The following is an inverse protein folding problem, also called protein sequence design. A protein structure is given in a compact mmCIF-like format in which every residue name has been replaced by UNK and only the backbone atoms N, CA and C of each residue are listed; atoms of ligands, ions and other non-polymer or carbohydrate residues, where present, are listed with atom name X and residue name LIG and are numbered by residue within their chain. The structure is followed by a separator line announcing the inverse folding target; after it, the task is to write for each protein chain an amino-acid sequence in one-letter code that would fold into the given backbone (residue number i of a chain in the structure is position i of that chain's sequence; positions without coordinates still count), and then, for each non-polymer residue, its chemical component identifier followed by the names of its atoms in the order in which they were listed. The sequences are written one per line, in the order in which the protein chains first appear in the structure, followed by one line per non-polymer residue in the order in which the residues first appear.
data_IF_352965025883
#
_entry.id   IF_352965025883
#
_cell.length_a   1.000
_cell.length_b   1.000
_cell.length_c   1.000
_cell.angle_alpha   90.00
_cell.angle_beta   90.00
_cell.angle_gamma   90.00
#
_symmetry.space_group_name_H-M   'P 1'
#
loop_
_entity.id
_entity.type
_entity.pdbx_description
1 polymer ?
#
# COMPACT_ATOMS: atom_id res chain seq x y z
N UNK A 1 62.24 25.08 5.17
CA UNK A 1 62.77 26.17 4.99
C UNK A 1 61.87 27.53 4.81
N UNK A 2 62.61 28.12 5.88
CA UNK A 2 61.74 29.48 6.61
C UNK A 2 61.67 30.50 5.31
N UNK A 3 60.97 31.67 5.05
CA UNK A 3 61.07 32.54 5.36
C UNK A 3 59.66 33.74 5.08
N UNK A 4 60.19 34.39 6.19
CA UNK A 4 59.58 35.41 6.95
C UNK A 4 59.39 36.39 5.94
N UNK A 5 58.74 37.31 5.36
CA UNK A 5 59.51 38.60 5.38
C UNK A 5 58.17 39.85 5.84
N UNK A 6 58.44 40.92 6.77
CA UNK A 6 57.98 41.82 7.64
C UNK A 6 58.05 43.19 6.69
N UNK A 7 56.60 43.43 6.73
CA UNK A 7 56.37 44.65 7.45
C UNK A 7 57.44 46.11 6.91
N UNK A 8 56.84 47.39 6.21
CA UNK A 8 57.39 48.42 6.16
C UNK A 8 56.15 49.84 5.65
N UNK A 9 55.85 49.90 7.13
CA UNK A 9 54.83 51.18 7.21
C UNK A 9 56.05 52.48 6.67
N UNK A 10 55.11 53.33 5.87
CA UNK A 10 55.58 54.81 5.24
C UNK A 10 54.60 55.53 5.38
N UNK A 11 54.43 56.30 6.91
CA UNK A 11 53.50 57.36 7.11
C UNK A 11 54.18 58.50 5.89
N UNK A 12 53.44 59.08 5.79
CA UNK A 12 53.73 60.46 4.55
C UNK A 12 52.20 61.36 4.69
N UNK A 13 52.57 62.47 6.09
CA UNK A 13 51.21 63.49 5.95
C UNK A 13 51.77 64.40 4.69
N UNK A 14 51.07 64.39 4.39
CA UNK A 14 50.69 66.07 3.61
C UNK A 14 49.45 66.11 3.41
N UNK A 15 49.67 67.38 4.10
CA UNK A 15 48.77 68.40 4.58
C UNK A 15 48.09 69.08 3.21
N UNK A 16 47.09 69.03 2.90
CA UNK A 16 46.57 69.91 1.81
C UNK A 16 45.06 70.30 1.82
N UNK A 17 44.92 71.84 1.76
CA UNK A 17 44.17 72.67 1.85
C UNK A 17 42.85 72.54 2.41
N UNK A 18 41.96 72.81 3.02
CA UNK A 18 40.65 72.87 2.85
C UNK A 18 40.28 74.01 1.64
N UNK A 19 39.44 73.68 0.90
CA UNK A 19 38.15 74.01 0.01
C UNK A 19 37.17 73.68 0.32
N UNK A 20 36.53 74.51 1.36
CA UNK A 20 35.14 74.71 1.33
C UNK A 20 34.45 74.59 0.16
N UNK A 21 34.26 73.64 -0.31
CA UNK A 21 33.03 73.93 -1.96
C UNK A 21 31.74 73.05 -1.13
N UNK A 22 30.85 74.58 -1.24
CA UNK A 22 29.40 74.37 -0.62
C UNK A 22 28.87 73.15 -0.03
N UNK A 23 28.31 72.75 0.84
CA UNK A 23 27.73 71.78 1.16
C UNK A 23 26.07 72.59 0.96
N UNK A 24 25.64 71.94 -0.34
CA UNK A 24 24.16 71.86 -0.34
C UNK A 24 23.63 71.10 0.65
N UNK A 25 23.12 71.76 2.03
CA UNK A 25 22.54 71.33 3.10
C UNK A 25 20.74 70.31 2.82
N UNK A 26 21.27 69.67 2.03
CA UNK A 26 20.39 68.35 2.14
C UNK A 26 20.23 67.33 3.62
N UNK A 27 19.17 68.14 4.21
CA UNK A 27 19.10 67.36 6.10
C UNK A 27 19.21 66.21 5.67
N UNK A 28 19.83 65.58 6.08
CA UNK A 28 19.88 63.40 6.11
C UNK A 28 18.39 63.12 6.96
N UNK A 29 17.47 62.92 6.54
CA UNK A 29 16.60 62.14 7.32
C UNK A 29 16.57 60.78 7.40
N UNK A 30 16.55 60.85 9.04
CA UNK A 30 16.72 59.25 9.48
C UNK A 30 15.57 58.86 9.42
N UNK A 31 15.88 57.14 8.67
CA UNK A 31 14.77 56.15 9.21
C UNK A 31 13.93 56.19 10.60
N UNK A 32 12.81 56.20 11.11
CA UNK A 32 11.90 56.22 12.29
C UNK A 32 11.31 54.53 12.50
N UNK A 33 10.91 54.09 10.98
CA UNK A 33 9.97 53.36 11.03
C UNK A 33 10.38 52.30 10.01
N UNK A 34 10.49 50.65 9.98
CA UNK A 34 10.26 49.60 8.85
C UNK A 34 9.03 49.31 9.61
N UNK A 35 8.28 49.06 8.34
CA UNK A 35 7.30 48.38 8.46
C UNK A 35 6.99 47.40 7.72
N UNK A 36 6.48 45.76 7.45
CA UNK A 36 6.48 44.67 6.97
C UNK A 36 5.22 44.16 6.23
N UNK A 37 4.42 43.87 5.49
CA UNK A 37 3.21 43.57 4.85
C UNK A 37 2.35 42.63 5.71
N UNK A 38 2.85 41.90 5.99
CA UNK A 38 2.27 40.70 6.98
C UNK A 38 3.86 40.52 8.14
N UNK A 39 2.84 39.96 9.64
CA UNK A 39 3.46 39.61 10.50
C UNK A 39 3.66 38.12 10.84
N UNK A 40 2.40 37.45 10.07
CA UNK A 40 2.87 35.92 9.98
C UNK A 40 2.68 35.54 8.61
N UNK A 41 3.12 34.73 7.89
CA UNK A 41 2.84 33.51 7.19
C UNK A 41 3.04 31.95 6.83
N UNK A 42 1.94 31.54 6.10
CA UNK A 42 2.29 30.29 6.33
C UNK A 42 2.18 29.64 5.02
N UNK A 43 3.63 28.44 4.63
CA UNK A 43 4.11 28.24 3.26
C UNK A 43 4.43 26.83 3.53
N UNK A 44 3.60 26.05 2.02
CA UNK A 44 4.30 24.53 2.03
C UNK A 44 5.61 24.52 1.25
N UNK A 45 6.56 23.43 1.88
CA UNK A 45 7.70 23.48 0.82
C UNK A 45 7.66 23.76 -0.44
N UNK A 46 8.50 24.56 -0.88
CA UNK A 46 8.25 24.67 -2.34
C UNK A 46 7.82 26.23 -2.94
N UNK A 47 6.75 26.89 -1.94
CA UNK A 47 6.16 27.89 -2.29
C UNK A 47 6.90 29.36 -1.80
N UNK A 48 7.03 29.67 -2.78
CA UNK A 48 6.93 31.11 -2.78
C UNK A 48 6.30 32.48 -2.21
N UNK A 49 6.46 33.49 -1.28
CA UNK A 49 5.54 34.39 -1.70
C UNK A 49 6.40 35.84 -1.25
N UNK A 50 6.19 37.10 -2.01
CA UNK A 50 6.57 38.48 -2.16
C UNK A 50 5.84 38.82 -0.33
N UNK A 51 7.07 39.20 0.04
CA UNK A 51 6.80 40.31 1.58
C UNK A 51 7.16 41.60 1.00
N UNK A 52 6.22 42.61 0.93
CA UNK A 52 6.60 44.03 1.06
C UNK A 52 6.98 44.37 2.26
N UNK A 53 8.01 45.95 2.12
CA UNK A 53 8.00 46.46 3.53
C UNK A 53 8.59 48.04 2.63
N UNK A 54 7.92 49.05 3.71
CA UNK A 54 7.85 50.34 3.30
C UNK A 54 9.18 50.89 4.94
N UNK A 55 9.74 51.87 4.43
CA UNK A 55 10.25 52.50 5.36
C UNK A 55 9.68 54.05 5.56
N UNK A 56 10.02 54.35 6.67
CA UNK A 56 9.13 55.89 7.12
C UNK A 56 9.74 56.79 7.79
N UNK A 57 10.25 58.24 7.84
CA UNK A 57 8.95 58.79 6.47
C UNK A 57 9.61 58.67 5.49
N UNK A 58 8.85 58.68 4.11
CA UNK A 58 8.88 58.30 3.19
C UNK A 58 10.31 59.28 2.34
N UNK A 59 10.60 60.26 2.79
CA UNK A 59 11.39 61.20 2.13
C UNK A 59 12.76 60.69 2.89
N UNK A 60 12.86 59.66 3.56
CA UNK A 60 14.22 59.11 4.39
C UNK A 60 15.25 59.57 3.23
N UNK A 61 16.37 59.78 4.35
CA UNK A 61 17.61 59.87 2.85
C UNK A 61 18.37 58.45 2.49
N UNK A 62 18.16 57.49 3.16
CA UNK A 62 18.44 56.06 2.76
C UNK A 62 17.17 55.15 3.34
N UNK A 63 16.87 54.25 1.86
CA UNK A 63 15.89 53.85 1.82
C UNK A 63 16.13 52.25 2.10
N UNK A 64 17.41 51.55 1.77
CA UNK A 64 17.74 50.66 1.61
C UNK A 64 17.41 49.72 2.54
N UNK A 65 16.96 48.80 2.05
CA UNK A 65 16.57 47.71 2.96
C UNK A 65 17.16 46.01 2.48
N UNK A 66 17.41 45.51 4.12
CA UNK A 66 18.32 44.39 4.34
C UNK A 66 17.59 43.14 4.65
N UNK A 67 16.80 42.47 4.01
CA UNK A 67 16.66 40.87 4.33
C UNK A 67 17.03 39.89 5.22
N UNK A 68 16.52 39.26 6.23
CA UNK A 68 17.66 38.59 6.48
C UNK A 68 16.18 37.10 7.29
N UNK A 69 16.52 36.00 7.19
CA UNK A 69 16.08 34.79 7.53
C UNK A 69 16.48 34.47 9.26
N UNK A 70 16.28 34.53 9.74
CA UNK A 70 16.36 33.48 11.47
C UNK A 70 16.72 32.29 11.20
N UNK A 71 16.23 31.59 10.48
CA UNK A 71 16.66 30.23 10.44
C UNK A 71 16.43 29.63 8.29
N UNK A 72 17.72 30.09 8.05
CA UNK A 72 17.67 29.72 6.42
C UNK A 72 17.46 28.41 5.63
N UNK A 73 17.61 27.17 6.68
CA UNK A 73 17.48 25.91 6.35
C UNK A 73 15.54 25.54 6.31
N UNK A 74 15.10 26.67 7.21
CA UNK A 74 13.52 26.07 6.65
C UNK A 74 12.71 27.32 5.91
N UNK A 75 13.21 28.06 5.60
CA UNK A 75 12.74 29.62 4.61
C UNK A 75 13.53 30.85 4.72
N UNK A 76 14.10 30.48 3.03
CA UNK A 76 15.03 31.68 2.63
C UNK A 76 14.38 32.95 2.31
N UNK A 77 15.24 34.10 2.78
CA UNK A 77 14.38 35.13 1.95
C UNK A 77 15.23 36.10 1.13
N UNK A 78 15.42 36.47 0.00
CA UNK A 78 16.18 37.54 -1.12
C UNK A 78 15.00 38.40 -1.80
N UNK A 79 15.02 39.62 -1.45
CA UNK A 79 14.30 41.01 -1.77
C UNK A 79 13.10 40.80 -1.35
N UNK A 80 12.86 40.60 -0.39
CA UNK A 80 11.70 40.31 0.25
C UNK A 80 10.62 39.20 -0.49
N UNK A 81 11.23 38.13 -1.12
CA UNK A 81 10.52 37.09 -1.62
C UNK A 81 11.12 35.90 -0.57
N UNK A 82 10.10 35.23 0.16
CA UNK A 82 10.67 34.10 0.97
C UNK A 82 10.09 33.04 0.12
N UNK A 83 10.91 32.01 0.41
CA UNK A 83 10.30 30.47 0.04
C UNK A 83 10.46 29.72 1.03
N UNK A 84 9.50 29.08 1.14
CA UNK A 84 9.55 27.65 2.09
C UNK A 84 10.37 26.46 1.42
N UNK A 85 11.49 26.12 2.40
CA UNK A 85 12.25 24.89 2.26
C UNK A 85 12.28 23.54 3.26
N UNK A 86 12.40 23.92 4.29
CA UNK A 86 11.38 22.69 4.87
C UNK A 86 10.58 22.59 6.05
N UNK A 87 9.84 21.75 6.67
CA UNK A 87 8.88 21.77 7.74
C UNK A 87 9.75 22.91 9.14
N UNK A 88 9.03 23.20 9.73
CA UNK A 88 9.39 24.13 10.85
C UNK A 88 8.97 25.41 11.21
N UNK A 89 9.43 26.52 11.30
CA UNK A 89 9.38 27.85 11.25
C UNK A 89 10.66 28.45 11.50
N UNK A 90 10.64 30.14 10.84
CA UNK A 90 11.73 30.91 10.78
C UNK A 90 10.79 32.14 10.84
N UNK A 91 11.80 32.91 11.44
CA UNK A 91 11.67 34.68 11.73
C UNK A 91 12.52 35.58 10.28
N UNK A 92 11.34 35.94 9.75
CA UNK A 92 12.06 36.73 8.64
C UNK A 92 11.95 37.71 8.77
N UNK A 93 13.23 38.82 8.69
CA UNK A 93 13.16 40.08 9.17
C UNK A 93 13.97 41.18 7.80
N UNK A 94 12.93 42.37 7.81
CA UNK A 94 13.60 43.24 7.43
C UNK A 94 14.19 44.46 8.29
N UNK A 95 15.40 45.26 7.93
CA UNK A 95 15.71 46.27 8.67
C UNK A 95 16.48 47.25 7.50
N UNK A 96 16.40 48.75 8.44
CA UNK A 96 17.22 49.24 7.64
C UNK A 96 18.88 48.74 7.26
N UNK A 97 19.33 49.74 6.85
CA UNK A 97 20.79 49.44 6.28
C UNK A 97 21.39 49.96 7.61
N UNK A 98 21.54 50.58 7.98
CA UNK A 98 22.07 50.96 9.32
C UNK A 98 21.54 50.06 10.35
N UNK A 99 20.69 49.12 10.04
CA UNK A 99 19.97 48.46 11.38
C UNK A 99 19.35 48.68 12.21
N UNK A 100 18.96 50.12 12.09
CA UNK A 100 18.54 50.77 13.52
C UNK A 100 16.73 50.72 13.84
N UNK A 101 16.20 49.93 12.86
CA UNK A 101 15.22 49.68 12.74
C UNK A 101 14.36 48.97 11.56
N UNK A 102 13.53 47.82 12.01
CA UNK A 102 13.50 46.86 11.47
C UNK A 102 11.98 46.47 12.09
N UNK A 103 11.39 45.33 11.35
CA UNK A 103 10.05 44.68 11.16
C UNK A 103 10.09 42.71 10.75
N UNK A 104 9.39 42.17 11.59
CA UNK A 104 9.49 40.86 11.18
C UNK A 104 8.06 39.97 11.29
N UNK A 105 8.63 39.37 10.44
CA UNK A 105 7.52 37.78 9.90
C UNK A 105 7.61 37.13 10.50
N UNK A 106 6.59 36.22 11.06
CA UNK A 106 6.80 34.36 11.70
C UNK A 106 6.69 33.61 10.50
N UNK A 107 7.32 33.15 9.54
CA UNK A 107 7.46 32.07 8.65
C UNK A 107 7.27 30.50 9.18
N UNK A 108 5.60 30.06 9.45
CA UNK A 108 5.36 28.67 9.60
C UNK A 108 5.61 27.64 8.33
N UNK A 109 6.64 26.66 7.80
CA UNK A 109 6.51 26.10 6.66
C UNK A 109 5.83 24.77 6.81
N UNK A 110 5.10 24.13 6.39
CA UNK A 110 4.25 22.97 6.62
C UNK A 110 4.97 22.15 5.02
N UNK A 111 4.94 20.77 5.71
CA UNK A 111 5.76 19.55 3.98
C UNK A 111 4.12 19.14 3.45
N UNK A 112 3.69 18.89 2.51
CA UNK A 112 2.87 17.93 1.92
C UNK A 112 2.89 16.44 2.06
N UNK A 113 1.94 16.32 2.79
CA UNK A 113 1.47 15.09 3.59
C UNK A 113 0.71 14.10 2.73
N UNK A 114 0.49 12.88 2.06
CA UNK A 114 0.09 11.86 1.89
C UNK A 114 -1.84 11.63 2.15
N UNK A 115 -2.31 12.42 0.81
CA UNK A 115 -3.66 12.54 1.38
C UNK A 115 -4.64 11.09 1.02
N UNK A 116 -3.91 10.60 0.08
CA UNK A 116 -5.11 9.27 -0.51
C UNK A 116 -3.81 8.68 -0.69
N UNK A 117 -4.01 7.13 -1.56
CA UNK A 117 -3.67 6.18 -2.05
C UNK A 117 -4.61 5.52 -2.93
N UNK A 118 -4.09 5.31 -4.13
CA UNK A 118 -4.37 4.10 -4.70
C UNK A 118 -4.09 2.66 -5.63
N UNK A 119 -4.60 1.97 -5.65
CA UNK A 119 -4.06 0.63 -6.74
C UNK A 119 -4.16 0.12 -7.54
N UNK A 120 -3.57 0.34 -8.33
CA UNK A 120 -3.89 -0.31 -9.84
C UNK A 120 -3.07 -1.63 -10.82
N UNK A 121 -3.79 -2.65 -10.93
CA UNK A 121 -5.79 -2.25 -11.35
C UNK A 121 -6.19 -2.50 -10.09
N UNK A 122 -7.45 -1.28 -9.83
CA UNK A 122 -8.23 -1.21 -8.58
C UNK A 122 -9.54 -1.99 -8.50
N UNK A 123 -9.35 -3.34 -9.17
CA UNK A 123 -10.58 -4.23 -9.60
C UNK A 123 -10.02 -5.40 -8.57
N UNK A 124 -10.67 -6.56 -8.50
CA UNK A 124 -10.42 -7.75 -7.52
C UNK A 124 -9.87 -8.24 -8.62
N UNK A 125 -8.89 -9.32 -7.94
CA UNK A 125 -8.14 -10.02 -9.04
C UNK A 125 -8.69 -11.63 -9.12
N UNK A 126 -8.78 -12.27 -10.02
CA UNK A 126 -8.86 -14.22 -10.01
C UNK A 126 -7.56 -14.19 -10.53
N UNK A 127 -6.99 -15.35 -10.09
CA UNK A 127 -5.75 -15.81 -9.79
C UNK A 127 -6.02 -17.73 -10.13
N UNK A 128 -5.16 -17.96 -10.53
CA UNK A 128 -4.85 -19.57 -10.56
C UNK A 128 -3.55 -20.06 -9.71
N UNK A 129 -3.86 -20.70 -8.54
CA UNK A 129 -2.16 -21.13 -8.17
C UNK A 129 -1.49 -21.07 -8.74
N UNK A 130 -0.09 -20.92 -8.65
CA UNK A 130 1.28 -20.41 -8.75
C UNK A 130 1.42 -19.14 -9.92
N UNK A 131 -0.13 -17.96 -10.62
CA UNK A 131 0.28 -17.23 -11.18
C UNK A 131 0.49 -16.19 -10.13
N UNK A 132 0.71 -14.84 -10.72
CA UNK A 132 1.41 -13.77 -10.25
C UNK A 132 0.69 -12.49 -10.82
N UNK A 133 0.15 -11.42 -9.87
CA UNK A 133 -0.08 -10.02 -10.45
C UNK A 133 0.83 -9.27 -10.03
N UNK A 134 1.41 -8.36 -10.93
CA UNK A 134 1.33 -6.90 -10.54
C UNK A 134 0.57 -6.11 -9.84
N UNK A 135 0.85 -5.44 -8.61
CA UNK A 135 -0.16 -4.09 -8.68
C UNK A 135 0.39 -3.11 -8.11
N UNK A 136 0.24 -1.71 -8.90
CA UNK A 136 1.24 -0.44 -8.20
C UNK A 136 0.52 0.48 -7.56
N UNK A 137 0.81 1.14 -6.70
CA UNK A 137 0.01 2.10 -5.99
C UNK A 137 0.80 3.36 -6.36
N UNK A 138 -0.38 4.20 -6.13
CA UNK A 138 -0.18 5.80 -6.55
C UNK A 138 -0.65 6.71 -5.06
N UNK A 139 -0.01 7.60 -4.64
CA UNK A 139 0.14 8.37 -3.56
C UNK A 139 0.08 9.99 -4.13
N UNK A 140 -0.94 10.66 -3.51
CA UNK A 140 -1.40 11.70 -4.24
C UNK A 140 -1.30 12.77 -2.65
N UNK A 141 -0.72 13.88 -2.54
CA UNK A 141 -0.65 14.83 -4.11
C UNK A 141 1.00 14.26 -4.61
N UNK A 142 1.36 14.58 -5.55
CA UNK A 142 2.00 14.14 -6.35
C UNK A 142 3.43 15.07 -5.69
N UNK A 143 3.45 15.62 -4.97
CA UNK A 143 4.18 16.73 -4.39
C UNK A 143 4.36 16.19 -2.72
N UNK A 144 3.68 15.59 -2.11
CA UNK A 144 3.82 14.67 -1.36
C UNK A 144 5.40 14.13 -0.93
N UNK A 145 5.84 14.77 0.32
CA UNK A 145 7.26 14.62 1.03
C UNK A 145 7.30 12.76 1.21
N UNK A 146 7.01 12.17 1.15
CA UNK A 146 7.16 11.00 1.44
C UNK A 146 5.56 10.18 1.24
N UNK A 147 6.14 9.24 -0.28
CA UNK A 147 5.59 8.40 -0.98
C UNK A 147 5.66 7.20 -0.88
N UNK A 148 6.86 6.38 0.13
CA UNK A 148 6.72 4.91 0.53
C UNK A 148 5.14 4.51 1.36
N UNK A 149 4.86 2.98 0.36
CA UNK A 149 3.64 2.51 0.83
C UNK A 149 4.21 1.14 1.42
N UNK A 150 3.50 0.82 2.31
CA UNK A 150 3.56 -0.93 3.15
C UNK A 150 2.35 -1.67 2.63
N UNK A 151 2.89 -3.20 2.03
CA UNK A 151 2.07 -3.91 1.37
C UNK A 151 1.72 -4.83 2.06
N UNK A 152 0.16 -5.42 2.30
CA UNK A 152 -0.09 -6.56 3.19
C UNK A 152 -0.78 -7.60 3.05
N UNK A 153 -1.07 -8.88 3.12
CA UNK A 153 -2.07 -9.47 2.63
C UNK A 153 -3.09 -10.05 4.29
N UNK A 154 -4.51 -10.32 4.18
CA UNK A 154 -4.96 -10.64 5.70
C UNK A 154 -5.12 -12.06 5.16
N UNK A 155 -4.61 -12.61 4.48
CA UNK A 155 -4.58 -13.98 4.35
C UNK A 155 -3.56 -14.64 3.49
N UNK A 156 -1.93 -14.56 4.07
CA UNK A 156 -0.50 -14.77 3.17
C UNK A 156 0.02 -16.18 2.47
N UNK A 157 -1.19 -17.38 3.06
CA UNK A 157 -0.93 -18.52 2.69
C UNK A 157 -2.01 -18.62 1.70
N UNK A 158 -3.20 -17.92 1.03
CA UNK A 158 -4.11 -17.65 0.28
C UNK A 158 -3.33 -17.45 -1.11
N UNK A 159 -2.22 -15.64 -0.60
CA UNK A 159 -1.98 -15.02 -1.71
C UNK A 159 -0.78 -13.88 -0.67
N UNK A 160 0.48 -14.34 -1.25
CA UNK A 160 1.62 -13.19 -0.49
C UNK A 160 1.32 -11.74 -1.45
N UNK A 161 1.95 -10.83 -0.58
CA UNK A 161 2.69 -9.54 -1.28
C UNK A 161 3.57 -9.24 -0.95
N UNK A 162 4.68 -8.79 -2.04
CA UNK A 162 5.93 -8.23 -1.34
C UNK A 162 5.51 -6.67 -1.84
N UNK A 163 6.96 -6.21 -1.18
CA UNK A 163 7.06 -4.59 -0.82
C UNK A 163 7.13 -4.03 -2.62
N UNK A 164 7.32 -4.59 -3.38
CA UNK A 164 6.98 -3.70 -5.06
C UNK A 164 5.78 -4.23 -5.37
N UNK A 165 4.58 -4.92 -4.62
CA UNK A 165 3.13 -4.85 -5.29
C UNK A 165 2.95 -6.09 -6.01
N UNK A 166 4.10 -7.06 -5.78
CA UNK A 166 3.63 -8.34 -6.81
C UNK A 166 2.82 -9.61 -5.68
N UNK A 167 1.76 -9.74 -6.26
CA UNK A 167 0.83 -10.49 -5.60
C UNK A 167 1.19 -12.29 -5.94
N UNK A 168 1.30 -12.85 -5.73
CA UNK A 168 1.77 -14.44 -5.73
C UNK A 168 0.42 -15.53 -5.23
N UNK A 169 -0.08 -15.99 -6.11
CA UNK A 169 -1.55 -16.80 -5.38
C UNK A 169 -0.47 -18.32 -5.24
N UNK A 170 -0.69 -18.94 -3.94
CA UNK A 170 -0.43 -20.09 -3.21
C UNK A 170 -1.04 -20.66 -2.86
N UNK A 171 -2.29 -20.66 -2.27
CA UNK A 171 -3.49 -21.44 -1.81
C UNK A 171 -4.72 -21.17 -2.45
N UNK A 172 -6.07 -22.18 -2.73
CA UNK A 172 -7.42 -21.75 -2.83
C UNK A 172 -7.84 -20.69 -1.96
N UNK A 173 -8.71 -19.77 -2.06
CA UNK A 173 -9.25 -19.22 -1.17
C UNK A 173 -9.37 -17.47 -1.88
N UNK A 174 -9.90 -16.60 -0.40
CA UNK A 174 -9.89 -15.44 -0.78
C UNK A 174 -8.93 -14.72 0.04
N UNK A 175 -8.49 -13.85 -0.42
CA UNK A 175 -7.62 -12.29 0.36
C UNK A 175 -7.93 -11.22 0.39
N UNK A 176 -7.78 -10.78 1.12
CA UNK A 176 -7.37 -8.73 0.30
C UNK A 176 -6.26 -8.40 1.04
N UNK A 177 -5.50 -7.69 -0.22
CA UNK A 177 -4.39 -7.27 -0.12
C UNK A 177 -4.37 -5.53 0.12
N UNK A 178 -3.92 -4.87 0.90
CA UNK A 178 -3.86 -3.85 1.11
C UNK A 178 -2.43 -2.86 1.00
N UNK A 179 -2.48 -1.90 0.66
CA UNK A 179 -1.34 -0.80 0.88
C UNK A 179 -1.33 0.02 1.60
N UNK A 180 -1.05 0.53 2.35
CA UNK A 180 -0.84 1.98 3.46
C UNK A 180 0.32 3.00 3.10
N UNK A 181 0.16 4.31 2.88
CA UNK A 181 1.29 5.12 3.14
C UNK A 181 1.51 4.81 4.44
N UNK A 182 3.03 5.15 4.43
CA UNK A 182 3.97 5.67 5.78
C UNK A 182 3.71 6.70 6.51
N UNK A 183 3.24 7.40 5.46
CA UNK A 183 2.80 9.38 6.05
C UNK A 183 1.37 9.26 6.18
N UNK A 184 0.86 9.52 6.72
CA UNK A 184 -0.45 9.61 6.68
C UNK A 184 -1.63 8.38 7.18
N UNK A 185 -1.18 7.59 7.33
CA UNK A 185 -1.62 5.88 7.34
C UNK A 185 -2.69 5.62 6.21
N UNK A 186 -2.57 6.62 4.95
CA UNK A 186 -3.90 6.48 3.87
C UNK A 186 -4.21 5.01 3.89
N UNK A 187 -5.27 4.29 3.12
CA UNK A 187 -5.23 2.58 3.01
C UNK A 187 -6.11 2.71 1.88
N UNK A 188 -5.83 1.81 1.10
CA UNK A 188 -6.99 1.00 0.34
C UNK A 188 -6.42 -0.50 -0.40
N UNK A 189 -7.45 -1.25 -0.82
CA UNK A 189 -7.37 -2.44 -0.45
C UNK A 189 -8.24 -2.96 -1.91
N UNK A 190 -7.66 -4.53 -2.57
CA UNK A 190 -8.27 -4.80 -3.57
C UNK A 190 -8.90 -6.72 -3.09
N UNK A 191 -9.35 -7.01 -3.48
CA UNK A 191 -9.68 -8.50 -3.28
C UNK A 191 -8.88 -9.43 -4.48
N UNK A 192 -8.52 -10.87 -3.41
CA UNK A 192 -7.84 -11.81 -4.84
C UNK A 192 -8.47 -13.00 -4.45
N UNK A 193 -9.18 -13.37 -5.19
CA UNK A 193 -9.43 -15.04 -5.89
C UNK A 193 -8.27 -15.75 -6.30
N UNK A 194 -8.03 -17.00 -5.00
CA UNK A 194 -7.01 -17.86 -5.78
C UNK A 194 -8.07 -19.20 -6.12
N UNK A 195 -7.87 -19.53 -7.29
CA UNK A 195 -8.56 -21.01 -7.80
C UNK A 195 -7.57 -21.87 -8.06
N UNK A 196 -7.86 -23.43 -7.39
CA UNK A 196 -6.87 -24.68 -7.62
C UNK A 196 -8.09 -25.37 -8.85
N UNK A 197 -7.67 -25.69 -9.87
CA UNK A 197 -8.30 -26.53 -10.82
C UNK A 197 -7.79 -27.72 -10.05
N UNK A 198 -8.86 -29.03 -10.54
CA UNK A 198 -8.91 -30.22 -9.97
C UNK A 198 -8.48 -31.19 -11.33
N UNK A 199 -7.49 -31.90 -10.57
CA UNK A 199 -6.38 -32.89 -11.44
C UNK A 199 -6.81 -34.05 -12.04
N UNK A 200 -7.72 -34.66 -11.31
CA UNK A 200 -8.13 -35.85 -10.71
C UNK A 200 -9.43 -36.09 -9.66
N UNK A 201 -10.11 -37.40 -9.48
CA UNK A 201 -11.10 -37.73 -8.86
C UNK A 201 -10.61 -39.68 -8.56
N UNK A 202 -11.01 -40.10 -7.41
CA UNK A 202 -10.73 -40.91 -7.20
C UNK A 202 -12.05 -41.79 -5.97
N UNK A 203 -12.85 -43.24 -6.15
CA UNK A 203 -13.36 -43.49 -5.05
C UNK A 203 -12.46 -44.50 -4.32
N UNK A 204 -12.49 -44.75 -3.18
CA UNK A 204 -11.66 -45.11 -2.39
C UNK A 204 -11.47 -47.11 -2.39
N UNK A 205 -12.67 -47.63 -3.34
CA UNK A 205 -13.14 -48.72 -3.57
C UNK A 205 -13.27 -48.81 -5.31
N UNK A 206 -12.98 -49.85 -6.04
CA UNK A 206 -12.96 -49.96 -7.02
C UNK A 206 -14.53 -50.95 -7.17
N UNK A 207 -14.96 -51.65 -5.93
CA UNK A 207 -16.06 -52.79 -5.88
C UNK A 207 -16.36 -52.46 -4.53
N UNK A 208 -17.55 -52.66 -4.22
CA UNK A 208 -18.09 -52.75 -3.08
C UNK A 208 -19.40 -53.96 -3.16
N UNK A 209 -19.95 -54.32 -2.09
CA UNK A 209 -20.83 -55.94 -2.20
C UNK A 209 -22.02 -55.50 -0.42
N UNK A 210 -22.85 -55.29 -0.50
CA UNK A 210 -23.40 -55.16 0.59
C UNK A 210 -24.92 -55.77 0.29
N UNK A 211 -26.27 -56.30 1.31
CA UNK A 211 -26.99 -56.47 1.19
C UNK A 211 -27.83 -54.92 0.93
N UNK A 212 -29.39 -55.63 0.10
CA UNK A 212 -30.55 -54.76 0.31
C UNK A 212 -31.05 -53.87 1.60
N UNK A 213 -31.55 -52.91 1.41
CA UNK A 213 -32.37 -52.21 2.96
C UNK A 213 -30.86 -52.44 3.99
N UNK A 214 -29.63 -52.70 3.83
CA UNK A 214 -28.42 -52.26 4.46
C UNK A 214 -28.06 -51.13 4.21
N UNK A 215 -27.48 -50.29 4.53
CA UNK A 215 -27.14 -49.15 4.24
C UNK A 215 -25.44 -49.12 4.57
N UNK A 216 -24.45 -48.98 3.17
CA UNK A 216 -22.91 -49.31 3.25
C UNK A 216 -22.62 -47.78 3.34
N UNK A 217 -21.72 -48.01 4.79
CA UNK A 217 -21.13 -46.74 4.48
C UNK A 217 -19.57 -46.53 4.17
N UNK A 218 -18.62 -46.13 3.91
CA UNK A 218 -17.41 -46.08 3.72
C UNK A 218 -16.96 -45.86 2.49
N UNK A 219 -17.28 -46.12 1.80
CA UNK A 219 -17.13 -45.02 0.20
C UNK A 219 -17.13 -43.76 0.28
N UNK A 220 -15.41 -43.79 -0.63
CA UNK A 220 -15.09 -41.91 -0.30
C UNK A 220 -14.75 -41.91 -1.82
N UNK A 221 -15.04 -40.66 -2.01
CA UNK A 221 -14.97 -39.83 -3.13
C UNK A 221 -13.94 -38.59 -2.46
N UNK A 222 -12.46 -38.96 -2.92
CA UNK A 222 -11.49 -37.87 -3.19
C UNK A 222 -10.98 -37.16 -4.23
N UNK A 223 -10.13 -36.02 -4.30
CA UNK A 223 -10.07 -35.59 -5.21
C UNK A 223 -8.72 -34.75 -4.98
N UNK A 224 -7.52 -34.23 -6.40
CA UNK A 224 -6.76 -34.42 -6.33
C UNK A 224 -6.15 -33.16 -7.74
N UNK A 225 -5.42 -31.91 -6.87
CA UNK A 225 -5.30 -31.57 -5.43
C UNK A 225 -6.15 -31.93 -3.95
N UNK A 226 -6.35 -31.95 -3.32
CA UNK A 226 -7.17 -32.32 -2.42
C UNK A 226 -8.16 -30.50 -2.07
N UNK A 227 -6.87 -29.84 -2.42
CA UNK A 227 -7.75 -28.29 -1.95
C UNK A 227 -7.97 -28.02 -3.39
N UNK A 228 -8.49 -28.40 -4.77
CA UNK A 228 -8.92 -28.04 -5.68
C UNK A 228 -9.83 -27.24 -4.96
N UNK A 229 -10.74 -26.32 -5.72
CA UNK A 229 -11.81 -25.42 -5.85
C UNK A 229 -12.99 -25.24 -6.08
N UNK A 230 -13.38 -26.26 -7.16
CA UNK A 230 -14.94 -27.09 -6.97
C UNK A 230 -14.54 -28.45 -6.99
N UNK A 231 -14.97 -28.92 -6.39
CA UNK A 231 -15.82 -30.40 -5.89
C UNK A 231 -17.06 -30.83 -6.37
N UNK A 232 -17.87 -30.17 -7.29
CA UNK A 232 -19.01 -30.07 -7.52
C UNK A 232 -18.99 -32.33 -8.47
N UNK A 233 -19.58 -32.77 -8.19
CA UNK A 233 -19.38 -34.17 -9.16
C UNK A 233 -21.12 -34.12 -9.28
N UNK A 234 -21.35 -34.82 -10.72
CA UNK A 234 -22.64 -35.64 -10.94
C UNK A 234 -22.30 -37.24 -11.11
N UNK A 235 -23.26 -37.71 -10.51
CA UNK A 235 -23.52 -38.93 -9.98
C UNK A 235 -24.49 -39.42 -11.28
N UNK A 236 -23.69 -40.83 -11.63
CA UNK A 236 -24.44 -41.91 -13.07
C UNK A 236 -24.38 -42.94 -12.25
N UNK A 237 -25.80 -44.15 -12.25
CA UNK A 237 -26.21 -44.80 -11.37
C UNK A 237 -27.66 -45.71 -12.05
N UNK A 238 -27.69 -46.49 -11.98
CA UNK A 238 -28.99 -47.37 -11.93
C UNK A 238 -29.96 -47.13 -10.99
N UNK A 239 -30.81 -45.89 -10.74
CA UNK A 239 -31.65 -45.34 -9.15
C UNK A 239 -32.60 -46.47 -9.14
N UNK A 240 -32.77 -47.91 -9.45
CA UNK A 240 -33.29 -48.81 -9.33
C UNK A 240 -33.12 -49.70 -8.49
N UNK A 241 -31.96 -49.92 -8.62
CA UNK A 241 -30.87 -50.57 -7.52
C UNK A 241 -30.39 -50.00 -6.52
N UNK A 242 -29.85 -48.80 -7.09
CA UNK A 242 -28.89 -47.90 -5.71
C UNK A 242 -29.69 -46.57 -5.60
N UNK A 243 -29.61 -45.91 -4.11
CA UNK A 243 -29.55 -44.60 -3.94
C UNK A 243 -28.53 -44.94 -3.00
N UNK A 244 -27.78 -43.62 -3.23
CA UNK A 244 -26.65 -42.86 -2.75
C UNK A 244 -26.95 -41.59 -2.48
N UNK A 245 -25.83 -41.22 -1.20
CA UNK A 245 -26.31 -39.79 -0.66
C UNK A 245 -24.75 -39.10 -0.28
N UNK A 246 -24.19 -38.15 -1.09
CA UNK A 246 -22.80 -38.13 -0.79
C UNK A 246 -22.87 -36.90 0.58
N UNK A 247 -22.13 -37.35 1.50
CA UNK A 247 -21.68 -36.51 2.77
C UNK A 247 -20.62 -35.16 2.31
N UNK A 248 -20.88 -34.13 3.42
CA UNK A 248 -19.83 -32.59 2.84
C UNK A 248 -18.32 -33.37 3.07
N UNK A 249 -17.87 -34.14 3.74
CA UNK A 249 -16.93 -34.84 3.84
C UNK A 249 -16.60 -35.71 2.79
N UNK A 250 -17.04 -35.80 1.74
CA UNK A 250 -16.46 -37.00 0.17
C UNK A 250 -17.03 -38.09 0.58
N UNK A 251 -17.65 -38.33 1.89
CA UNK A 251 -18.04 -40.14 2.31
C UNK A 251 -19.19 -39.97 1.90
N UNK A 252 -19.67 -41.51 1.02
CA UNK A 252 -21.10 -41.81 0.19
C UNK A 252 -21.87 -42.72 1.05
N UNK A 253 -22.91 -42.99 1.36
CA UNK A 253 -23.97 -43.57 1.85
C UNK A 253 -24.51 -44.54 0.73
N UNK A 254 -24.33 -45.52 0.90
CA UNK A 254 -24.96 -46.70 -0.42
C UNK A 254 -26.28 -47.00 0.09
N UNK A 255 -27.76 -47.09 0.06
CA UNK A 255 -28.42 -48.00 0.15
C UNK A 255 -29.00 -48.57 -1.02
N UNK A 256 -28.78 -50.05 -0.91
CA UNK A 256 -29.18 -50.97 -2.04
C UNK A 256 -30.78 -51.00 -1.95
N UNK A 257 -31.88 -50.30 -2.79
CA UNK A 257 -33.19 -50.99 -3.02
C UNK A 257 -33.62 -51.78 -3.65
N UNK A 258 -33.08 -52.85 -4.52
CA UNK A 258 -32.72 -54.23 -4.81
C UNK A 258 -31.97 -55.07 -5.37
N UNK A 259 -32.08 -55.99 -5.10
CA UNK A 259 -31.07 -57.18 -5.84
C UNK A 259 -30.33 -56.89 -7.25
N UNK A 260 -29.14 -56.28 -7.12
CA UNK A 260 -28.54 -56.37 -8.97
C UNK A 260 -27.26 -55.73 -8.81
N UNK A 261 -26.73 -55.27 -9.99
CA UNK A 261 -25.50 -55.05 -9.82
C UNK A 261 -25.65 -53.41 -10.98
N UNK A 262 -25.05 -52.39 -10.35
CA UNK A 262 -24.85 -51.53 -11.46
C UNK A 262 -23.51 -51.04 -11.19
N UNK A 263 -23.13 -49.58 -11.83
CA UNK A 263 -21.64 -49.19 -12.00
C UNK A 263 -21.57 -47.62 -11.42
N UNK A 264 -21.29 -47.42 -10.44
CA UNK A 264 -21.48 -46.14 -10.07
C UNK A 264 -20.36 -45.12 -10.29
N UNK A 265 -20.82 -44.19 -10.90
CA UNK A 265 -19.87 -43.72 -12.13
C UNK A 265 -20.22 -42.17 -11.29
N UNK A 266 -19.12 -41.11 -10.97
CA UNK A 266 -18.33 -40.29 -10.39
C UNK A 266 -18.04 -39.13 -11.64
N UNK A 267 -18.43 -38.01 -11.73
CA UNK A 267 -17.72 -37.05 -13.46
C UNK A 267 -17.59 -35.49 -12.10
N UNK A 268 -16.80 -35.07 -12.09
CA UNK A 268 -15.89 -34.07 -12.16
C UNK A 268 -16.52 -33.09 -12.41
N UNK A 269 -17.36 -31.83 -12.31
CA UNK A 269 -17.76 -30.83 -12.91
C UNK A 269 -16.38 -29.83 -13.30
N UNK A 270 -15.23 -29.89 -13.16
CA UNK A 270 -14.12 -29.26 -13.30
C UNK A 270 -13.32 -30.32 -13.64
N UNK A 271 -13.08 -29.97 -15.28
CA UNK A 271 -12.07 -30.81 -15.85
C UNK A 271 -12.71 -32.46 -16.49
N UNK A 272 -13.77 -32.78 -16.12
CA UNK A 272 -14.50 -34.07 -16.21
C UNK A 272 -13.78 -35.09 -16.05
N UNK A 273 -13.27 -35.52 -15.62
CA UNK A 273 -12.76 -36.61 -14.61
C UNK A 273 -13.79 -37.58 -14.01
N UNK A 274 -13.68 -38.87 -13.97
CA UNK A 274 -14.28 -39.90 -13.66
C UNK A 274 -13.60 -41.17 -12.41
N UNK A 275 -14.37 -41.44 -12.20
CA UNK A 275 -14.24 -42.38 -11.04
C UNK A 275 -15.24 -43.43 -11.16
N UNK A 276 -15.33 -44.36 -11.12
CA UNK A 276 -16.19 -45.50 -11.23
C UNK A 276 -16.04 -46.71 -9.96
N UNK A 277 -16.54 -47.60 -9.61
CA UNK A 277 -17.05 -48.41 -8.68
C UNK A 277 -18.25 -49.22 -8.84
N UNK A 278 -17.67 -50.56 -9.02
CA UNK A 278 -18.97 -51.80 -9.20
C UNK A 278 -19.64 -51.91 -8.11
N UNK A 279 -20.89 -52.09 -8.21
CA UNK A 279 -21.80 -52.03 -6.82
C UNK A 279 -22.86 -53.37 -7.05
N UNK A 280 -22.93 -54.01 -6.01
CA UNK A 280 -23.28 -55.53 -6.16
C UNK A 280 -24.53 -55.27 -4.83
N UNK A 281 -25.76 -55.35 -5.01
CA UNK A 281 -26.37 -55.22 -3.74
C UNK A 281 -26.86 -57.18 -4.06
N UNK A 282 -27.05 -57.49 -2.51
CA UNK A 282 -27.28 -59.03 -2.46
C UNK A 282 -28.56 -58.60 -2.11
N UNK A 283 -29.46 -60.16 -2.04
CA UNK A 283 -31.13 -60.11 -1.72
C UNK A 283 -30.85 -60.39 -0.23
N UNK A 284 -32.23 -59.61 0.49
CA UNK A 284 -31.82 -60.10 1.91
C UNK A 284 -32.31 -61.36 2.08
N UNK A 285 -31.84 -62.27 2.86
CA UNK A 285 -32.22 -63.74 3.53
C UNK A 285 -31.09 -64.79 2.94
N UNK A 286 -30.05 -64.25 1.87
CA UNK A 286 -29.08 -65.19 2.21
C UNK A 286 -28.06 -65.23 3.52
N UNK A 287 -28.58 -66.69 4.04
CA UNK A 287 -27.43 -66.72 5.95
C UNK A 287 -26.16 -66.68 4.80
N UNK A 288 -25.13 -65.65 5.40
CA UNK A 288 -23.88 -65.29 5.75
C UNK A 288 -23.32 -66.16 6.36
N UNK A 289 -22.46 -66.68 5.52
CA UNK A 289 -20.99 -67.71 6.95
C UNK A 289 -20.69 -66.97 7.96
N UNK A 290 -20.80 -67.61 9.53
CA UNK A 290 -20.61 -66.26 10.53
C UNK A 290 -19.78 -65.47 10.47
N UNK A 291 -18.40 -66.30 9.74
CA UNK A 291 -17.21 -65.85 9.67
C UNK A 291 -16.36 -64.31 9.12
N UNK A 292 -17.16 -63.82 8.63
CA UNK A 292 -17.23 -62.20 7.82
C UNK A 292 -17.70 -61.21 8.68
N UNK A 293 -18.33 -61.16 9.84
CA UNK A 293 -18.84 -60.39 10.19
C UNK A 293 -18.78 -58.91 11.46
N UNK A 294 -17.13 -59.48 11.83
CA UNK A 294 -16.22 -59.12 12.27
C UNK A 294 -14.99 -57.43 11.82
N UNK A 295 -15.03 -57.56 10.55
CA UNK A 295 -14.13 -56.68 9.69
C UNK A 295 -14.60 -55.18 9.28
N UNK A 296 -15.68 -54.93 9.61
CA UNK A 296 -16.42 -53.43 9.28
C UNK A 296 -16.96 -53.22 10.30
N UNK A 297 -15.74 -52.94 11.80
CA UNK A 297 -15.89 -51.36 12.63
C UNK A 297 -14.78 -50.62 12.48
#
# INVERSE_FOLDING_TARGET
MKTKLTLAVLTAMAATALAFTGCDGKKDVAVEKVTISESSLSLKTGEEVKLTATVLPENATNTTLVWKSGNPSVASVTDGVVKGLSEGTSTVTVSSEDGSKSASCLVSVSDYHAESVSITPGTDQNLKKGESVQLSASVLPDNAVNKNVVWSSSASAVASVDQTGKVTALSGGETTITVSTVDGNKTTSVKVYVTVACAGIALSESSVEFYEGIPFTGLKLTFTPEDCSDKEVEWTYDTTILTVTAGSDGTLTLLGNIEGQTTLKATSKDGGFTAECIVKVLPTGTTVPDDNYGKYE
#
